data_IF_349605655077
#
_entry.id   IF_349605655077
#
_cell.length_a   1.000
_cell.length_b   1.000
_cell.length_c   1.000
_cell.angle_alpha   90.00
_cell.angle_beta   90.00
_cell.angle_gamma   90.00
#
_symmetry.space_group_name_H-M   'P 1'
#
loop_
_entity.id
_entity.type
_entity.pdbx_description
1 polymer ?
#
# COMPACT_ATOMS: atom_id res chain seq x y z
N UNK A 1 19.63 29.49 -31.70
CA UNK A 1 18.64 28.24 -32.30
C UNK A 1 19.35 27.26 -31.27
N UNK A 2 18.36 26.27 -30.40
CA UNK A 2 17.72 25.53 -29.59
C UNK A 2 17.67 24.11 -30.09
N UNK A 3 18.64 23.04 -30.06
CA UNK A 3 18.47 21.49 -30.84
C UNK A 3 18.24 20.91 -29.43
N UNK A 4 17.19 20.45 -29.03
CA UNK A 4 16.98 19.23 -27.78
C UNK A 4 16.77 17.79 -28.63
N UNK A 5 17.39 17.24 -27.75
CA UNK A 5 17.46 15.60 -27.91
C UNK A 5 16.61 15.11 -27.09
N UNK A 6 15.71 14.30 -27.31
CA UNK A 6 15.13 13.57 -25.77
C UNK A 6 15.58 12.17 -25.80
N UNK A 7 16.07 11.98 -24.86
CA UNK A 7 17.11 10.65 -24.21
C UNK A 7 16.74 9.67 -23.71
N UNK A 8 16.60 8.42 -23.58
CA UNK A 8 15.86 7.50 -22.91
C UNK A 8 16.69 6.73 -21.74
N UNK A 9 16.99 6.77 -20.79
CA UNK A 9 17.71 6.33 -19.74
C UNK A 9 16.97 4.58 -19.32
N UNK A 10 17.93 3.80 -19.78
CA UNK A 10 17.67 2.79 -19.45
C UNK A 10 18.18 2.32 -18.74
N UNK A 11 17.15 1.62 -17.37
CA UNK A 11 18.37 0.97 -16.34
C UNK A 11 19.43 -0.33 -16.36
N UNK A 12 20.50 -0.29 -16.12
CA UNK A 12 21.33 -1.59 -16.14
C UNK A 12 20.74 -2.71 -15.20
N UNK A 13 21.09 -4.02 -15.22
CA UNK A 13 20.67 -4.83 -14.71
C UNK A 13 20.59 -4.80 -13.27
N UNK A 14 21.76 -4.69 -12.45
CA UNK A 14 21.63 -3.87 -11.16
C UNK A 14 20.21 -3.02 -10.88
N UNK A 15 20.41 -1.50 -11.73
CA UNK A 15 19.46 -0.63 -11.64
C UNK A 15 18.17 -1.32 -12.12
N UNK A 16 17.83 -2.14 -12.50
CA UNK A 16 16.47 -2.72 -12.86
C UNK A 16 16.16 -3.97 -11.25
N UNK A 17 16.54 -4.53 -11.17
CA UNK A 17 16.29 -5.12 -10.20
C UNK A 17 16.33 -4.84 -8.84
N UNK A 18 17.12 -3.26 -8.34
CA UNK A 18 16.78 -2.55 -7.41
C UNK A 18 15.64 -1.66 -7.39
N UNK A 19 15.04 -1.49 -8.89
CA UNK A 19 13.92 -0.57 -9.09
C UNK A 19 13.03 -1.56 -8.33
N UNK A 20 12.99 -3.19 -9.05
CA UNK A 20 11.84 -4.07 -8.92
C UNK A 20 11.42 -4.34 -7.25
N UNK A 21 12.81 -4.05 -6.54
CA UNK A 21 12.75 -4.73 -5.41
C UNK A 21 12.32 -3.59 -4.50
N UNK A 22 12.27 -2.43 -4.97
CA UNK A 22 11.23 -1.54 -3.98
C UNK A 22 9.69 -1.74 -4.12
N UNK A 23 8.92 -1.68 -5.11
CA UNK A 23 7.70 -2.12 -5.00
C UNK A 23 7.29 -3.46 -4.25
N UNK A 24 8.42 -4.71 -4.41
CA UNK A 24 8.19 -5.65 -3.38
C UNK A 24 8.32 -4.99 -1.75
N UNK A 25 9.35 -4.18 -1.32
CA UNK A 25 9.34 -4.24 -0.07
C UNK A 25 7.86 -3.23 0.25
N UNK A 26 7.74 -2.25 -0.15
CA UNK A 26 6.88 -1.34 -0.38
C UNK A 26 5.35 -1.99 0.16
N UNK A 27 5.15 -3.07 -0.54
CA UNK A 27 3.46 -4.05 -0.71
C UNK A 27 3.81 -4.46 0.56
N UNK A 28 4.81 -5.25 1.42
CA UNK A 28 4.77 -6.14 2.22
C UNK A 28 4.99 -5.24 3.37
N UNK A 29 5.58 -4.01 3.22
CA UNK A 29 5.11 -3.05 4.16
C UNK A 29 3.93 -3.07 4.47
N UNK A 30 3.24 -2.47 3.23
CA UNK A 30 1.86 -2.23 3.10
C UNK A 30 1.10 -3.52 3.95
N UNK A 31 1.35 -4.39 3.95
CA UNK A 31 0.82 -5.66 4.56
C UNK A 31 0.67 -5.56 5.78
N UNK A 32 1.83 -5.62 6.20
CA UNK A 32 2.27 -5.33 7.91
C UNK A 32 1.38 -4.22 8.40
N UNK A 33 1.51 -2.72 7.99
CA UNK A 33 0.86 -2.19 8.06
C UNK A 33 -0.77 -2.24 8.07
N UNK A 34 -1.06 -2.80 7.24
CA UNK A 34 -2.80 -3.13 7.17
C UNK A 34 -3.25 -4.09 8.28
N UNK A 35 -2.55 -5.31 8.78
CA UNK A 35 -2.76 -6.33 9.77
C UNK A 35 -2.57 -5.23 10.78
N UNK A 36 -1.52 -4.13 11.15
CA UNK A 36 -1.95 -3.46 12.39
C UNK A 36 -2.95 -2.84 12.00
N UNK A 37 -2.96 -2.25 11.27
CA UNK A 37 -4.41 -1.32 11.07
C UNK A 37 -5.61 -1.93 11.32
N UNK A 38 -5.81 -3.09 10.84
CA UNK A 38 -7.18 -4.33 11.36
C UNK A 38 -7.47 -5.05 12.64
N UNK A 39 -5.87 -5.02 13.25
CA UNK A 39 -5.94 -5.13 14.50
C UNK A 39 -5.98 -4.19 15.72
N UNK A 40 -5.94 -2.95 15.44
CA UNK A 40 -6.28 -1.44 15.83
C UNK A 40 -7.71 -1.09 15.57
N UNK A 41 -8.45 -1.45 14.96
CA UNK A 41 -9.74 -1.14 14.32
C UNK A 41 -9.56 0.07 13.50
N UNK A 42 -8.83 -0.19 12.77
CA UNK A 42 -8.36 0.79 11.14
C UNK A 42 -8.16 2.33 12.00
N UNK A 43 -7.34 2.51 12.86
CA UNK A 43 -7.39 4.14 13.64
C UNK A 43 -6.90 4.69 12.48
N UNK A 44 -7.11 6.64 12.65
CA UNK A 44 -6.64 7.86 12.02
C UNK A 44 -5.21 7.63 11.74
N UNK A 45 -4.65 8.07 10.96
CA UNK A 45 -3.23 8.16 9.88
C UNK A 45 -2.40 8.48 11.34
N UNK A 46 -2.81 9.65 12.09
CA UNK A 46 -1.52 9.90 12.94
C UNK A 46 -1.69 8.95 14.07
N UNK A 47 -2.69 7.88 14.63
CA UNK A 47 -2.39 6.77 15.40
C UNK A 47 -1.86 5.81 15.06
N UNK A 48 -2.28 5.07 13.78
CA UNK A 48 -1.68 4.29 12.89
C UNK A 48 0.00 4.43 12.69
N UNK A 49 0.28 5.84 12.65
CA UNK A 49 1.61 6.19 12.23
C UNK A 49 2.39 5.63 13.82
N UNK A 50 2.18 6.20 14.93
CA UNK A 50 2.37 5.44 16.30
C UNK A 50 2.95 4.02 16.43
N UNK A 51 2.00 3.19 16.11
CA UNK A 51 2.00 1.95 15.98
C UNK A 51 3.10 1.58 14.83
N UNK A 52 3.21 1.78 13.79
CA UNK A 52 3.97 1.38 12.75
C UNK A 52 5.48 2.27 12.07
N UNK A 53 5.36 3.66 12.29
CA UNK A 53 6.82 4.22 12.14
C UNK A 53 8.19 3.44 12.33
N UNK A 54 7.94 3.48 13.24
CA UNK A 54 9.15 2.61 13.98
C UNK A 54 9.60 1.58 12.99
N UNK A 55 8.86 0.42 13.02
CA UNK A 55 9.00 -0.62 12.27
C UNK A 55 9.02 -0.31 10.37
N UNK A 56 8.44 0.64 10.24
CA UNK A 56 8.74 1.10 8.81
C UNK A 56 10.26 1.50 8.74
N UNK A 57 11.24 2.15 9.52
CA UNK A 57 12.37 2.80 9.82
C UNK A 57 13.02 1.61 9.68
N UNK A 58 13.17 0.63 10.46
CA UNK A 58 13.88 -0.48 10.98
C UNK A 58 13.85 -1.62 9.63
N UNK A 59 13.01 -2.03 8.88
CA UNK A 59 12.85 -2.27 7.58
C UNK A 59 13.81 -1.52 6.39
N UNK A 60 13.98 -0.44 6.42
CA UNK A 60 14.75 0.36 6.10
C UNK A 60 14.32 1.24 4.81
N UNK A 61 12.82 1.49 4.91
CA UNK A 61 12.21 3.10 4.54
C UNK A 61 12.75 3.81 5.02
N UNK A 62 12.99 4.62 3.56
CA UNK A 62 12.86 6.56 3.97
C UNK A 62 11.63 6.86 4.75
N UNK A 63 11.59 8.18 5.60
CA UNK A 63 10.69 8.55 5.76
C UNK A 63 9.59 8.91 4.79
N UNK A 64 9.67 9.28 3.55
CA UNK A 64 8.63 9.58 2.76
C UNK A 64 7.99 8.45 2.22
N UNK A 65 8.67 7.19 2.23
CA UNK A 65 8.22 6.07 1.97
C UNK A 65 7.59 5.60 2.86
N UNK A 66 7.70 5.10 4.19
CA UNK A 66 7.24 4.99 5.44
C UNK A 66 5.43 5.55 5.29
N UNK A 67 5.77 7.35 5.30
CA UNK A 67 4.26 7.84 5.51
C UNK A 67 3.65 7.42 4.23
N UNK A 68 3.90 7.42 2.88
CA UNK A 68 3.24 6.93 2.13
C UNK A 68 2.96 5.58 1.86
N UNK A 69 3.46 4.81 2.55
CA UNK A 69 2.72 3.53 3.27
C UNK A 69 1.13 3.31 4.13
N UNK A 70 1.82 3.93 5.33
CA UNK A 70 0.73 4.64 5.80
C UNK A 70 -0.48 5.20 5.53
N UNK A 71 -0.33 6.04 4.76
CA UNK A 71 -1.19 6.58 3.91
C UNK A 71 -2.25 6.03 2.96
N UNK A 72 -1.50 5.13 1.81
CA UNK A 72 -1.74 4.12 1.67
C UNK A 72 -2.53 3.30 2.03
N UNK A 73 -2.26 2.72 3.39
CA UNK A 73 -3.24 1.59 3.89
C UNK A 73 -4.61 2.40 4.36
N UNK A 74 -4.19 3.44 4.70
CA UNK A 74 -5.35 4.37 5.32
C UNK A 74 -6.67 4.79 4.02
N UNK A 75 -6.22 5.01 3.17
CA UNK A 75 -6.70 5.49 1.77
C UNK A 75 -7.26 4.22 1.12
N UNK A 76 -6.85 3.07 1.17
CA UNK A 76 -7.66 1.52 0.81
C UNK A 76 -8.59 1.29 2.13
N UNK A 77 -8.15 1.22 3.48
CA UNK A 77 -9.61 1.05 4.14
C UNK A 77 -10.89 2.39 4.42
N UNK A 78 -10.71 3.70 3.77
CA UNK A 78 -11.64 4.25 3.47
C UNK A 78 -11.92 4.38 2.02
N UNK A 79 -11.43 3.80 1.07
CA UNK A 79 -12.31 3.20 0.25
C UNK A 79 -13.05 1.82 0.38
N UNK A 80 -12.44 1.38 0.93
CA UNK A 80 -13.24 -0.31 1.29
C UNK A 80 -14.60 0.31 2.40
N UNK A 81 -14.60 0.94 2.91
CA UNK A 81 -15.48 1.58 3.76
C UNK A 81 -16.74 2.33 3.20
N UNK A 82 -16.16 3.28 2.19
CA UNK A 82 -16.87 4.15 0.58
C UNK A 82 -17.90 3.04 0.12
N UNK A 83 -17.30 1.94 -0.68
CA UNK A 83 -17.54 0.76 -1.42
C UNK A 83 -18.78 0.12 -1.05
N UNK A 84 -18.47 -0.12 0.94
CA UNK A 84 -19.08 -0.97 1.75
C UNK A 84 -20.82 -0.50 1.74
N UNK A 85 -20.63 1.40 2.04
CA UNK A 85 -21.45 2.28 2.15
C UNK A 85 -22.36 2.29 1.01
N UNK A 86 -21.71 2.37 -0.67
CA UNK A 86 -22.53 2.49 -1.44
C UNK A 86 -23.04 0.77 -1.75
N UNK A 87 -22.90 -0.17 -1.04
CA UNK A 87 -23.44 -1.63 -1.68
C UNK A 87 -22.71 -2.12 -2.73
N UNK A 88 -21.48 -1.84 -3.23
CA UNK A 88 -20.57 -2.33 -4.19
C UNK A 88 -20.17 -3.68 -3.87
N UNK A 89 -20.38 -4.31 -2.40
CA UNK A 89 -20.17 -5.49 -1.99
C UNK A 89 -21.29 -6.25 -1.29
N UNK A 90 -22.45 -6.09 -1.73
CA UNK A 90 -23.78 -6.40 -1.76
C UNK A 90 -24.24 -5.77 -0.53
N UNK A 91 -25.49 -6.30 0.17
CA UNK A 91 -26.54 -6.38 0.71
C UNK A 91 -25.25 -6.36 2.20
N UNK A 92 -25.75 -5.56 3.51
CA UNK A 92 -25.78 -5.56 5.00
C UNK A 92 -25.94 -7.00 4.89
N UNK A 93 -24.92 -8.22 5.72
CA UNK A 93 -24.46 -9.72 5.86
C UNK A 93 -24.28 -10.31 4.92
N UNK A 94 -24.41 -9.84 3.64
CA UNK A 94 -23.87 -10.78 2.50
C UNK A 94 -22.42 -11.56 2.63
N UNK A 95 -22.79 -12.48 2.29
CA UNK A 95 -21.11 -13.11 2.68
C UNK A 95 -19.93 -12.51 1.96
N UNK A 96 -19.96 -11.97 0.63
CA UNK A 96 -19.05 -10.90 0.28
C UNK A 96 -18.59 -9.73 1.23
N UNK A 97 -19.68 -9.18 1.75
CA UNK A 97 -19.66 -7.98 2.58
C UNK A 97 -18.45 -8.37 3.27
N UNK A 98 -19.47 -9.79 4.25
CA UNK A 98 -18.65 -10.04 5.48
C UNK A 98 -17.40 -10.36 5.55
N UNK A 99 -16.71 -11.49 4.26
CA UNK A 99 -15.98 -11.96 3.86
C UNK A 99 -14.56 -10.48 3.32
N UNK A 100 -15.09 -9.40 3.18
CA UNK A 100 -14.39 -8.33 2.85
C UNK A 100 -14.24 -7.52 4.11
N UNK A 101 -14.95 -7.51 4.69
CA UNK A 101 -14.84 -7.23 6.35
C UNK A 101 -14.16 -7.43 6.94
N UNK A 102 -14.35 -9.16 7.66
CA UNK A 102 -13.54 -9.82 8.23
C UNK A 102 -11.80 -10.05 8.34
N UNK A 103 -10.88 -9.30 7.24
CA UNK A 103 -9.66 -9.58 7.34
C UNK A 103 -8.71 -8.26 6.74
N UNK A 104 -7.94 -8.27 7.12
CA UNK A 104 -7.10 -6.99 6.33
C UNK A 104 -6.79 -6.82 5.40
N UNK A 105 -6.82 -5.80 4.46
CA UNK A 105 -6.57 -5.15 3.01
C UNK A 105 -5.20 -6.29 2.61
N UNK A 106 -5.42 -6.94 1.99
CA UNK A 106 -3.68 -7.62 1.13
C UNK A 106 -3.79 -6.35 -0.40
N UNK A 107 -2.46 -6.09 -0.37
CA UNK A 107 -1.90 -5.64 -1.47
C UNK A 107 -0.74 -6.35 -2.20
N UNK A 108 -1.31 -6.64 -2.96
CA UNK A 108 -0.50 -7.61 -4.06
C UNK A 108 0.75 -6.76 -4.51
N UNK A 109 1.75 -7.93 -4.72
CA UNK A 109 3.04 -7.56 -5.22
C UNK A 109 2.95 -7.13 -6.23
N UNK A 110 2.27 -6.74 -7.17
CA UNK A 110 2.00 -6.56 -8.53
C UNK A 110 1.11 -7.66 -9.87
N UNK A 111 1.20 -7.40 -10.23
CA UNK A 111 0.74 -8.77 -11.36
C UNK A 111 2.21 -8.69 -12.31
N UNK A 112 2.56 -9.33 -12.87
CA UNK A 112 3.68 -9.31 -14.32
C UNK A 112 3.88 -8.56 -15.08
N UNK A 113 4.26 -7.76 -15.26
CA UNK A 113 4.16 -7.04 -17.12
C UNK A 113 4.39 -8.13 -17.88
N UNK A 114 3.45 -8.16 -18.91
CA UNK A 114 4.33 -8.88 -19.97
C UNK A 114 4.89 -8.03 -21.12
#
# INVERSE_FOLDING_TARGET
MKIVVQVELMPDAGQALALERTPHAVNDAANWVSAVAFDHGVPHVYELRKHTYAELKSRGLGAQAAQHVIKKVRDAYTTLKANTRAGNLGKPGSRRRVKAEAKPIVFRGRAALR
#
